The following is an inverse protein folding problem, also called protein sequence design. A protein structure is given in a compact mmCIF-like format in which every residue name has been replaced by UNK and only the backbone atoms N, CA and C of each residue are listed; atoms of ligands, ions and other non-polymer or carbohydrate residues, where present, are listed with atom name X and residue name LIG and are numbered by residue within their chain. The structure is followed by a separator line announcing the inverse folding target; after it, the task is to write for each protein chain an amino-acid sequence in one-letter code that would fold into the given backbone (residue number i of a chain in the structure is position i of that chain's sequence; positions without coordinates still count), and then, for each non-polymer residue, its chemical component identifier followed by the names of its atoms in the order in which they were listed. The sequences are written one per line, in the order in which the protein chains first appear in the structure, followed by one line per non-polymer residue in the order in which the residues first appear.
data_IF_544901068739
#
_entry.id   IF_544901068739
#
_cell.length_a   1.000
_cell.length_b   1.000
_cell.length_c   1.000
_cell.angle_alpha   90.00
_cell.angle_beta   90.00
_cell.angle_gamma   90.00
#
_symmetry.space_group_name_H-M   'P 1'
#
loop_
_entity.id
_entity.type
_entity.pdbx_description
1 polymer ?
#
# COMPACT_ATOMS: atom_id res chain seq x y z
N UNK A 1 53.63 -6.42 -20.18
CA UNK A 1 52.41 -5.84 -20.03
C UNK A 1 51.02 -6.37 -20.39
N UNK A 2 50.74 -6.72 -18.98
CA UNK A 2 49.43 -7.58 -19.12
C UNK A 2 47.73 -6.80 -18.85
N UNK A 3 47.85 -6.43 -19.75
CA UNK A 3 46.20 -5.45 -19.91
C UNK A 3 45.32 -6.66 -19.03
N UNK A 4 44.06 -5.94 -18.43
CA UNK A 4 42.81 -7.23 -17.62
C UNK A 4 42.54 -6.92 -18.89
N UNK A 5 41.56 -8.00 -19.33
CA UNK A 5 39.90 -8.03 -20.10
C UNK A 5 38.98 -7.32 -19.64
N UNK A 6 38.63 -6.87 -21.25
CA UNK A 6 37.35 -5.47 -21.01
C UNK A 6 36.07 -6.50 -20.02
N UNK A 7 36.13 -7.96 -20.40
CA UNK A 7 35.43 -8.44 -19.21
C UNK A 7 34.71 -7.94 -17.94
N UNK A 8 36.02 -7.67 -17.18
CA UNK A 8 35.82 -7.26 -15.77
C UNK A 8 35.05 -5.81 -15.92
N UNK A 9 35.35 -5.24 -16.24
CA UNK A 9 34.57 -3.81 -16.64
C UNK A 9 33.62 -3.77 -16.72
N UNK A 10 32.70 -4.69 -17.24
CA UNK A 10 31.22 -4.40 -17.83
C UNK A 10 30.29 -5.58 -16.71
N UNK A 11 30.82 -6.41 -15.79
CA UNK A 11 30.33 -6.82 -14.47
C UNK A 11 30.13 -5.67 -13.33
N UNK A 12 30.80 -4.78 -13.33
CA UNK A 12 30.94 -3.70 -12.67
C UNK A 12 29.76 -2.73 -13.02
N UNK A 13 29.02 -2.41 -13.74
CA UNK A 13 27.49 -0.82 -14.45
C UNK A 13 26.87 -2.53 -14.55
N UNK A 14 26.50 -3.19 -15.24
CA UNK A 14 25.32 -4.19 -15.59
C UNK A 14 24.61 -4.17 -14.25
N UNK A 15 25.79 -4.92 -13.18
CA UNK A 15 24.97 -5.44 -11.70
C UNK A 15 24.27 -4.41 -10.70
N UNK A 16 23.84 -3.08 -11.30
CA UNK A 16 23.76 -2.09 -10.72
C UNK A 16 22.35 -1.92 -12.00
N UNK A 17 21.85 -2.24 -12.65
CA UNK A 17 20.75 -2.05 -12.90
C UNK A 17 19.45 -2.86 -13.26
N UNK A 18 20.33 -4.39 -12.62
CA UNK A 18 18.82 -5.13 -12.52
C UNK A 18 18.97 -5.70 -10.90
N UNK A 19 17.70 -5.49 -10.26
CA UNK A 19 17.97 -5.49 -9.00
C UNK A 19 17.60 -4.34 -7.25
N UNK A 20 17.89 -3.49 -8.05
CA UNK A 20 17.85 -2.18 -6.90
C UNK A 20 16.38 -1.91 -7.07
N UNK A 21 15.47 -2.14 -6.02
CA UNK A 21 14.25 -1.44 -5.99
C UNK A 21 13.90 -0.02 -6.20
N UNK A 22 13.59 0.68 -7.03
CA UNK A 22 13.52 1.47 -7.39
C UNK A 22 12.80 2.49 -6.58
N UNK A 23 14.09 3.02 -5.46
CA UNK A 23 13.49 4.34 -4.57
C UNK A 23 11.83 5.32 -5.38
N UNK A 24 11.16 5.19 -4.46
CA UNK A 24 9.92 5.83 -4.74
C UNK A 24 10.69 7.26 -5.00
N UNK A 25 9.59 7.99 -5.59
CA UNK A 25 9.64 9.24 -6.00
C UNK A 25 8.98 9.61 -4.80
N UNK A 26 9.72 10.65 -3.48
CA UNK A 26 9.44 10.94 -2.33
C UNK A 26 9.08 11.89 -2.12
N UNK A 27 7.66 12.88 -2.55
CA UNK A 27 7.12 13.82 -2.19
C UNK A 27 6.11 14.08 -1.08
N UNK A 28 5.64 14.77 -0.62
CA UNK A 28 4.80 14.76 0.48
C UNK A 28 4.05 15.98 0.32
N UNK A 29 2.82 16.22 1.04
CA UNK A 29 2.20 17.17 1.29
C UNK A 29 2.68 17.94 2.42
N UNK A 30 3.25 19.05 1.89
CA UNK A 30 3.86 20.36 2.94
C UNK A 30 2.78 21.33 3.48
N UNK A 31 2.37 21.06 4.38
CA UNK A 31 1.21 22.06 5.33
C UNK A 31 1.70 23.17 5.89
N UNK A 32 1.46 24.69 5.26
CA UNK A 32 2.42 25.79 5.95
C UNK A 32 1.31 26.57 6.46
N UNK A 33 0.41 26.59 8.22
CA UNK A 33 -0.49 27.39 8.52
C UNK A 33 0.02 28.93 8.51
N UNK A 34 -0.54 29.28 7.18
CA UNK A 34 0.30 30.99 7.15
C UNK A 34 -1.03 31.53 7.50
N UNK A 35 -0.69 31.66 9.07
CA UNK A 35 -2.03 32.35 9.79
C UNK A 35 -2.28 33.94 8.70
N UNK A 36 -4.01 33.69 8.76
CA UNK A 36 -4.57 35.23 7.83
C UNK A 36 -3.98 34.97 6.36
N UNK A 37 -3.52 33.62 5.44
CA UNK A 37 -4.03 33.22 4.45
C UNK A 37 -4.75 32.32 4.09
N UNK A 38 -4.34 31.66 2.87
CA UNK A 38 -5.83 30.90 2.51
C UNK A 38 -5.39 29.41 2.78
N UNK A 39 -6.15 29.24 3.90
CA UNK A 39 -5.87 27.78 4.26
C UNK A 39 -5.69 26.64 2.78
N UNK A 40 -4.55 25.95 2.53
CA UNK A 40 -3.95 25.17 1.79
C UNK A 40 -4.22 23.60 2.23
N UNK A 41 -5.01 23.22 1.32
CA UNK A 41 -5.68 22.08 1.63
C UNK A 41 -6.02 20.91 0.67
N UNK A 42 -6.96 19.29 0.74
CA UNK A 42 -7.57 18.66 -0.54
C UNK A 42 -8.27 18.23 -0.05
N UNK A 43 -9.69 18.45 -1.04
CA UNK A 43 -10.96 17.54 -0.93
C UNK A 43 -11.24 16.76 -1.34
N UNK A 44 -11.57 15.21 -0.73
CA UNK A 44 -12.11 14.58 -1.45
C UNK A 44 -13.65 14.22 -1.78
N UNK A 45 -14.18 14.07 -3.01
CA UNK A 45 -15.40 13.79 -2.91
C UNK A 45 -15.99 12.70 -1.81
N UNK A 46 -17.13 12.67 -1.13
CA UNK A 46 -18.11 11.91 -0.25
C UNK A 46 -18.34 10.36 -1.46
N UNK A 47 -17.96 9.15 -1.01
CA UNK A 47 -17.81 8.19 -1.67
C UNK A 47 -18.40 7.02 -0.73
N UNK A 48 -19.39 5.75 -0.83
CA UNK A 48 -19.08 4.50 0.14
C UNK A 48 -18.01 4.16 0.62
N UNK A 49 -16.71 3.94 -0.37
CA UNK A 49 -15.75 3.35 -0.36
C UNK A 49 -14.90 3.83 1.19
N UNK A 50 -15.24 5.55 1.66
CA UNK A 50 -14.64 6.30 2.94
C UNK A 50 -15.72 6.31 4.21
N UNK A 51 -16.24 4.99 4.01
CA UNK A 51 -17.15 4.64 4.99
C UNK A 51 -17.74 3.82 5.42
N UNK A 52 -16.85 2.51 5.29
CA UNK A 52 -16.96 1.16 5.17
C UNK A 52 -17.91 0.86 6.90
N UNK A 53 -18.91 0.23 6.51
CA UNK A 53 -19.96 0.12 8.10
C UNK A 53 -19.29 -1.08 9.14
N UNK A 54 -18.21 -2.24 8.61
CA UNK A 54 -18.16 -2.74 9.33
C UNK A 54 -16.88 -2.80 9.72
N UNK A 55 -15.84 -1.87 9.66
CA UNK A 55 -14.12 -1.39 10.19
C UNK A 55 -13.68 -0.28 9.38
N UNK A 56 -12.88 0.32 9.85
CA UNK A 56 -12.19 1.19 9.38
C UNK A 56 -10.51 1.13 9.57
N UNK A 57 -9.29 1.54 8.70
CA UNK A 57 -8.06 2.04 8.96
C UNK A 57 -7.88 2.91 8.24
N UNK A 58 -7.50 4.20 8.72
CA UNK A 58 -6.26 5.45 8.50
C UNK A 58 -5.28 5.69 8.53
N UNK A 59 -4.25 5.69 7.75
CA UNK A 59 -3.05 5.54 8.37
C UNK A 59 -1.84 6.64 6.93
N UNK A 60 -0.97 6.97 7.66
CA UNK A 60 -0.23 8.09 6.88
C UNK A 60 1.07 8.33 7.75
N UNK A 61 1.73 8.45 7.20
CA UNK A 61 3.24 9.24 7.58
C UNK A 61 2.88 11.19 8.05
N UNK A 62 3.32 11.73 8.82
CA UNK A 62 3.42 12.70 9.61
C UNK A 62 4.17 13.43 9.72
N UNK A 63 4.43 14.30 10.27
CA UNK A 63 4.91 15.62 10.84
C UNK A 63 3.95 17.02 11.59
N UNK A 64 4.26 17.20 12.57
CA UNK A 64 3.88 18.50 12.80
C UNK A 64 4.55 19.10 13.91
N UNK A 65 4.95 20.91 13.87
CA UNK A 65 5.82 21.33 13.83
C UNK A 65 4.83 22.80 14.52
N UNK A 66 4.37 22.75 15.26
CA UNK A 66 3.97 24.31 16.32
C UNK A 66 4.86 25.22 16.51
N UNK A 67 6.20 24.84 16.55
CA UNK A 67 7.14 26.25 17.10
C UNK A 67 6.93 27.88 15.82
N UNK A 68 6.33 26.90 14.91
CA UNK A 68 6.49 28.60 13.30
C UNK A 68 5.13 29.33 13.96
N UNK A 69 4.05 28.66 15.06
CA UNK A 69 2.86 28.87 15.17
C UNK A 69 2.98 30.13 16.47
N UNK A 70 1.77 31.58 16.91
CA UNK A 70 2.02 31.86 18.07
C UNK A 70 1.42 30.59 19.46
N UNK A 71 2.28 31.43 20.30
CA UNK A 71 2.29 30.24 21.84
C UNK A 71 0.69 31.00 22.25
N UNK A 72 0.40 30.51 23.25
CA UNK A 72 -1.11 30.36 24.21
C UNK A 72 -2.25 30.01 23.31
N UNK A 73 -2.43 29.75 22.12
CA UNK A 73 -3.77 29.14 21.50
C UNK A 73 -3.33 27.80 21.16
N UNK A 74 -4.77 26.95 22.03
CA UNK A 74 -4.87 25.50 21.62
C UNK A 74 -5.60 25.90 20.21
N UNK A 75 -5.35 24.70 19.63
CA UNK A 75 -5.57 24.12 18.20
C UNK A 75 -5.67 22.85 18.52
N UNK A 76 -6.65 22.56 17.29
CA UNK A 76 -6.32 20.91 16.66
C UNK A 76 -6.48 20.77 15.24
N UNK A 77 -5.07 20.59 14.84
CA UNK A 77 -4.57 20.42 13.87
C UNK A 77 -4.80 19.04 13.49
N UNK A 78 -5.35 18.78 11.88
CA UNK A 78 -6.77 17.78 11.63
C UNK A 78 -5.42 17.25 10.22
N UNK A 79 -5.06 15.92 10.33
CA UNK A 79 -4.27 15.40 9.23
C UNK A 79 -5.53 15.12 8.00
N UNK A 80 -6.75 14.71 8.68
CA UNK A 80 -7.70 14.03 7.66
C UNK A 80 -9.07 14.33 8.79
N UNK A 81 -10.37 14.45 8.05
CA UNK A 81 -11.81 14.59 8.71
C UNK A 81 -12.46 14.21 7.57
N UNK A 82 -13.40 13.46 7.93
CA UNK A 82 -14.43 13.01 7.12
C UNK A 82 -15.48 13.87 7.10
N UNK A 83 -16.52 14.38 6.78
CA UNK A 83 -17.62 15.13 6.80
C UNK A 83 -17.48 16.52 8.36
N UNK A 84 -16.43 17.83 7.20
CA UNK A 84 -15.59 18.49 7.73
C UNK A 84 -16.32 19.52 8.42
N UNK A 85 -17.67 19.49 8.76
CA UNK A 85 -19.37 19.93 8.91
C UNK A 85 -18.99 20.36 10.49
N UNK A 86 -19.27 21.32 11.98
CA UNK A 86 -19.20 21.50 12.54
C UNK A 86 -19.71 20.24 13.38
N UNK A 87 -19.50 19.72 14.58
CA UNK A 87 -20.18 18.49 15.05
C UNK A 87 -20.89 17.72 14.11
N UNK A 88 -20.24 17.36 12.88
CA UNK A 88 -20.95 16.10 11.86
C UNK A 88 -19.78 14.98 11.56
N UNK A 89 -19.05 15.36 12.26
CA UNK A 89 -17.75 14.78 11.71
C UNK A 89 -18.09 13.06 11.82
N UNK A 90 -17.67 11.60 10.64
CA UNK A 90 -17.78 10.78 10.84
C UNK A 90 -16.50 10.04 11.50
N UNK A 91 -15.60 10.53 11.03
CA UNK A 91 -14.15 10.03 11.72
C UNK A 91 -13.08 11.59 11.69
N UNK A 92 -12.05 11.21 12.15
CA UNK A 92 -10.69 12.16 12.25
C UNK A 92 -9.69 11.37 12.36
N UNK A 93 -8.98 11.85 12.00
CA UNK A 93 -7.21 11.81 12.67
C UNK A 93 -6.59 12.97 12.53
N UNK A 94 -6.51 13.58 14.60
CA UNK A 94 -6.13 14.95 14.60
C UNK A 94 -4.98 14.72 15.62
N UNK A 95 -4.50 16.18 16.25
CA UNK A 95 -3.60 16.26 16.94
C UNK A 95 -4.24 17.30 17.92
N UNK A 96 -4.22 17.37 19.29
CA UNK A 96 -4.63 18.26 20.45
C UNK A 96 -3.34 19.23 20.64
N UNK A 97 -2.85 20.33 20.11
CA UNK A 97 -1.89 21.18 20.74
C UNK A 97 -2.00 22.53 21.23
N UNK A 98 -1.40 22.98 22.25
CA UNK A 98 -1.21 24.04 22.39
C UNK A 98 0.34 25.05 22.11
N UNK A 99 1.14 24.76 21.25
CA UNK A 99 2.52 25.19 21.13
C UNK A 99 3.10 25.11 22.59
N UNK A 100 3.15 24.43 23.56
CA UNK A 100 3.91 24.36 24.48
C UNK A 100 4.66 22.52 24.36
N UNK A 101 5.12 21.86 22.98
CA UNK A 101 5.51 20.66 22.86
C UNK A 101 4.89 19.55 23.03
N UNK A 102 3.47 19.69 23.75
CA UNK A 102 2.50 18.52 23.89
C UNK A 102 1.58 18.62 22.79
N UNK A 103 1.58 17.40 22.53
CA UNK A 103 0.96 17.02 20.95
C UNK A 103 0.21 15.73 21.93
N UNK A 104 -1.26 15.61 21.81
CA UNK A 104 -1.97 14.38 21.93
C UNK A 104 -2.09 14.28 20.64
N UNK A 105 -2.50 13.02 19.66
CA UNK A 105 -2.71 12.18 18.75
C UNK A 105 -4.37 11.74 19.34
N UNK A 106 -5.44 11.97 18.32
CA UNK A 106 -7.00 11.46 18.44
C UNK A 106 -7.01 11.19 17.36
N UNK A 107 -7.41 9.37 17.16
CA UNK A 107 -8.43 8.93 16.39
C UNK A 107 -9.99 8.97 16.96
N UNK A 108 -11.07 9.46 16.36
CA UNK A 108 -12.18 9.76 16.74
C UNK A 108 -12.87 8.84 15.45
N UNK A 109 -14.41 8.40 16.02
CA UNK A 109 -15.05 7.99 15.41
C UNK A 109 -17.00 8.02 15.17
N UNK A 110 -17.41 8.29 14.52
CA UNK A 110 -18.92 8.38 15.08
C UNK A 110 -19.71 7.17 14.56
N UNK A 111 -20.34 6.77 15.45
CA UNK A 111 -21.86 5.47 15.15
C UNK A 111 -22.68 5.63 15.30
N UNK A 112 -23.55 4.71 14.84
CA UNK A 112 -24.93 4.43 15.11
C UNK A 112 -25.24 5.01 16.66
N UNK A 113 -24.14 3.88 17.72
CA UNK A 113 -24.43 4.37 18.76
C UNK A 113 -23.52 5.15 19.55
N UNK A 114 -23.36 6.41 19.21
CA UNK A 114 -22.18 7.46 19.67
C UNK A 114 -20.72 7.35 19.23
N UNK A 115 -20.31 8.08 19.65
CA UNK A 115 -19.03 9.22 19.57
C UNK A 115 -17.73 7.85 20.11
N UNK A 116 -16.90 7.45 19.80
CA UNK A 116 -15.93 6.89 20.30
C UNK A 116 -14.12 7.34 19.50
N UNK A 117 -13.08 7.45 21.09
CA UNK A 117 -11.83 7.51 20.32
C UNK A 117 -10.56 6.92 21.34
N UNK A 118 -9.63 6.96 20.66
CA UNK A 118 -8.76 6.92 21.47
C UNK A 118 -7.80 7.66 21.29
N UNK A 119 -6.65 8.06 22.98
CA UNK A 119 -5.63 9.24 22.40
C UNK A 119 -4.76 8.76 22.92
N UNK A 120 -3.43 9.59 22.20
CA UNK A 120 -1.80 9.20 23.03
C UNK A 120 -1.47 10.68 23.31
N UNK A 121 -0.35 10.58 23.94
CA UNK A 121 0.09 11.96 24.17
C UNK A 121 1.47 11.91 23.87
N UNK A 122 2.05 12.63 22.80
CA UNK A 122 3.74 11.79 22.34
C UNK A 122 4.44 13.07 23.20
N UNK A 123 5.43 12.41 23.65
CA UNK A 123 7.20 12.50 24.24
C UNK A 123 7.18 14.02 23.62
N UNK A 124 7.97 15.39 23.89
CA UNK A 124 8.00 16.65 23.82
C UNK A 124 8.81 16.43 22.16
N UNK A 125 8.71 16.67 21.02
CA UNK A 125 9.26 17.13 19.88
C UNK A 125 9.19 15.82 19.07
N UNK A 126 8.89 14.37 19.61
CA UNK A 126 8.28 13.12 18.81
C UNK A 126 7.50 13.30 17.36
N UNK A 127 6.43 13.95 17.53
CA UNK A 127 6.22 14.53 15.88
C UNK A 127 6.75 15.56 15.00
N UNK A 128 8.13 16.31 15.34
CA UNK A 128 8.22 17.10 14.62
C UNK A 128 9.20 16.61 13.37
N UNK A 129 9.07 14.84 13.61
CA UNK A 129 9.61 14.32 12.52
C UNK A 129 8.85 13.27 11.57
N UNK A 130 8.90 12.98 10.44
CA UNK A 130 7.97 11.86 10.02
C UNK A 130 7.89 10.89 10.68
N UNK A 131 6.67 10.27 11.49
CA UNK A 131 6.17 9.11 12.10
C UNK A 131 5.02 9.01 11.23
N UNK A 132 4.96 7.07 11.47
CA UNK A 132 3.57 6.61 10.74
C UNK A 132 2.75 6.65 11.21
N UNK A 133 1.79 6.83 11.13
CA UNK A 133 0.73 7.03 12.09
C UNK A 133 -0.76 6.49 11.43
N UNK A 134 -1.30 5.48 12.24
CA UNK A 134 -2.22 5.12 12.00
C UNK A 134 -3.58 4.83 13.14
N UNK A 135 -5.06 4.78 12.34
CA UNK A 135 -6.55 4.94 13.51
C UNK A 135 -6.99 3.88 12.96
N UNK A 136 -7.83 2.82 13.85
CA UNK A 136 -8.48 1.66 13.57
C UNK A 136 -9.66 1.70 13.88
N UNK A 137 -10.57 1.03 13.56
CA UNK A 137 -12.04 1.00 14.33
C UNK A 137 -12.40 -0.38 13.57
N UNK A 138 -12.96 -1.28 14.41
CA UNK A 138 -13.38 -2.77 14.41
C UNK A 138 -14.79 -3.17 14.50
N UNK A 139 -15.56 -2.29 14.86
CA UNK A 139 -16.90 -2.08 15.36
C UNK A 139 -17.09 -2.42 17.18
N UNK A 140 -16.11 -2.78 17.68
CA UNK A 140 -15.98 -3.19 19.29
C UNK A 140 -14.36 -2.12 19.63
N UNK A 141 -13.77 -1.89 19.00
CA UNK A 141 -12.91 -0.77 19.80
C UNK A 141 -12.00 -0.48 18.56
N UNK A 142 -11.65 0.84 19.41
CA UNK A 142 -10.91 2.19 18.58
C UNK A 142 -9.66 1.76 18.92
N UNK A 143 -8.42 1.98 17.97
CA UNK A 143 -6.81 1.72 18.41
C UNK A 143 -5.94 3.46 17.47
N UNK A 144 -5.13 3.29 18.29
CA UNK A 144 -3.96 4.47 17.72
C UNK A 144 -2.91 2.97 17.78
N UNK A 145 -2.08 3.82 16.26
CA UNK A 145 -0.52 3.33 16.45
C UNK A 145 -0.01 3.98 16.13
N UNK A 146 1.59 3.80 16.37
CA UNK A 146 2.72 4.61 15.79
C UNK A 146 4.09 3.81 15.27
N UNK A 147 4.52 3.77 14.29
CA UNK A 147 5.20 3.00 13.60
C UNK A 147 5.32 1.75 13.92
N UNK A 148 3.71 1.30 13.81
CA UNK A 148 3.32 -0.25 13.62
C UNK A 148 3.27 -0.54 15.09
N UNK A 149 3.16 -0.25 15.85
CA UNK A 149 2.56 -0.59 17.32
C UNK A 149 1.69 0.39 18.06
N UNK A 150 1.14 -0.60 18.67
CA UNK A 150 -0.14 -0.07 19.31
C UNK A 150 0.23 0.63 20.91
N UNK A 151 -0.53 1.78 20.75
CA UNK A 151 -0.03 2.91 21.70
C UNK A 151 -1.48 3.23 22.40
N UNK A 152 -2.60 3.09 22.00
CA UNK A 152 -3.99 3.19 22.77
C UNK A 152 -5.06 2.62 22.12
N UNK A 153 -5.76 1.98 22.65
CA UNK A 153 -7.41 1.66 22.61
C UNK A 153 -8.43 2.34 23.67
N UNK A 154 -9.52 2.13 23.05
CA UNK A 154 -10.53 1.95 24.03
C UNK A 154 -11.94 1.12 23.31
N UNK A 155 -12.91 0.99 24.21
CA UNK A 155 -14.20 0.39 23.55
C UNK A 155 -14.77 1.38 22.81
N UNK A 156 -15.43 0.95 21.92
CA UNK A 156 -16.63 1.30 21.30
C UNK A 156 -17.70 0.17 20.56
N UNK A 157 -18.59 0.55 20.06
CA UNK A 157 -19.93 -0.37 19.53
C UNK A 157 -20.20 0.50 18.11
N UNK A 158 -21.24 -0.22 17.74
CA UNK A 158 -22.34 0.25 16.38
C UNK A 158 -21.11 0.25 15.31
N UNK A 159 -21.95 0.80 13.99
CA UNK A 159 -21.89 0.47 12.69
C UNK A 159 -20.75 2.23 12.64
N UNK A 160 -20.32 2.87 10.92
CA UNK A 160 -20.07 4.01 11.20
C UNK A 160 -21.08 4.63 10.13
N UNK A 161 -21.03 5.70 10.80
CA UNK A 161 -22.00 6.58 10.14
C UNK A 161 -22.06 6.93 9.06
N UNK A 162 -23.05 6.89 7.91
CA UNK A 162 -22.84 7.59 6.68
C UNK A 162 -22.75 9.34 6.55
N UNK A 163 -21.92 10.00 5.69
CA UNK A 163 -21.99 11.03 5.18
C UNK A 163 -22.25 12.08 3.80
N UNK A 164 -22.58 12.66 3.68
CA UNK A 164 -22.72 13.47 2.49
C UNK A 164 -21.50 14.39 1.82
N UNK A 165 -20.73 14.75 2.79
CA UNK A 165 -19.80 16.05 3.03
C UNK A 165 -18.32 15.22 2.68
N UNK A 166 -17.86 16.63 1.61
CA UNK A 166 -15.87 15.66 1.51
C UNK A 166 -15.62 14.83 2.71
N UNK A 167 -14.07 14.43 2.52
CA UNK A 167 -12.95 13.91 2.77
C UNK A 167 -12.13 15.29 2.96
N UNK A 168 -11.64 16.23 3.73
CA UNK A 168 -10.43 16.59 3.93
C UNK A 168 -9.31 15.96 4.69
N UNK A 169 -8.28 16.47 3.68
CA UNK A 169 -6.92 16.01 4.10
C UNK A 169 -6.04 17.50 4.46
N UNK A 170 -5.44 18.07 5.46
CA UNK A 170 -4.50 18.86 5.60
C UNK A 170 -5.39 19.94 6.53
N UNK A 171 -6.19 19.93 6.91
CA UNK A 171 -7.45 20.71 7.37
C UNK A 171 -9.00 19.86 7.99
N UNK A 172 -9.55 20.62 9.24
CA UNK A 172 -10.23 20.21 8.79
C UNK A 172 -12.15 20.89 9.10
N UNK A 173 -12.78 21.82 9.95
CA UNK A 173 -13.54 23.11 10.22
C UNK A 173 -13.45 24.04 9.68
N UNK A 174 -13.64 24.44 8.42
CA UNK A 174 -13.10 25.96 8.34
C UNK A 174 -13.64 27.19 9.10
N UNK A 175 -14.79 27.09 9.82
CA UNK A 175 -15.12 27.90 10.50
C UNK A 175 -14.29 28.40 11.79
N UNK A 176 -13.49 27.34 12.05
CA UNK A 176 -12.39 27.20 12.83
C UNK A 176 -11.07 27.93 12.25
N UNK A 177 -10.64 28.81 12.28
CA UNK A 177 -10.24 29.91 11.17
C UNK A 177 -8.39 29.47 12.23
N UNK A 178 -7.95 29.13 10.80
CA UNK A 178 -6.39 28.50 11.56
C UNK A 178 -6.13 27.46 12.64
N UNK A 179 -7.47 26.85 13.51
CA UNK A 179 -7.44 25.93 14.27
C UNK A 179 -7.43 25.08 13.74
N UNK A 180 -7.87 24.17 12.59
CA UNK A 180 -7.98 23.28 11.97
C UNK A 180 -6.66 22.44 10.88
N UNK A 181 -6.25 23.78 10.65
CA UNK A 181 -5.03 23.18 9.38
C UNK A 181 -3.63 23.06 9.98
N UNK A 182 -3.28 21.53 9.51
CA UNK A 182 -2.30 21.57 9.65
C UNK A 182 -1.12 22.05 9.16
N UNK A 183 0.11 21.85 10.21
CA UNK A 183 1.45 22.54 10.14
C UNK A 183 2.47 21.16 10.49
N UNK A 184 2.82 21.14 8.84
CA UNK A 184 3.67 20.02 8.28
C UNK A 184 3.78 19.04 7.73
N UNK A 185 4.07 17.96 7.62
CA UNK A 185 4.05 16.93 6.50
C UNK A 185 2.65 16.21 6.57
N UNK A 186 2.46 15.63 4.94
CA UNK A 186 1.42 14.09 5.22
C UNK A 186 1.95 13.58 3.75
N UNK A 187 2.31 12.59 4.27
CA UNK A 187 2.83 11.49 3.01
C UNK A 187 2.20 10.13 3.08
N UNK A 188 2.10 9.17 2.10
CA UNK A 188 1.34 7.91 2.05
C UNK A 188 -0.14 7.92 2.87
N UNK A 189 -0.78 8.65 2.45
CA UNK A 189 -2.07 8.27 3.54
C UNK A 189 -2.99 7.33 2.40
N UNK A 190 -3.40 6.61 3.43
CA UNK A 190 -4.54 5.09 3.06
C UNK A 190 -5.57 5.39 3.95
N UNK A 191 -6.63 4.83 3.17
CA UNK A 191 -7.77 4.36 4.16
C UNK A 191 -8.19 2.90 3.35
N UNK A 192 -8.19 2.01 4.75
CA UNK A 192 -8.77 0.45 4.13
C UNK A 192 -10.04 0.26 4.96
N UNK A 193 -11.31 -0.58 4.27
CA UNK A 193 -12.78 -0.95 4.74
C UNK A 193 -12.50 -1.58 5.67
N UNK A 194 -11.37 -1.77 6.19
CA UNK A 194 -11.76 -2.65 7.53
C UNK A 194 -10.77 -2.54 8.28
N UNK A 195 -10.44 -2.89 10.13
CA UNK A 195 -9.55 -2.73 10.57
C UNK A 195 -8.17 -3.49 10.58
N UNK A 196 -7.16 -2.70 10.65
CA UNK A 196 -6.09 -3.59 10.39
C UNK A 196 -5.34 -3.78 11.74
N UNK A 197 -4.43 -5.45 11.43
CA UNK A 197 -3.38 -5.60 12.94
C UNK A 197 -2.06 -5.15 12.40
N UNK A 198 -1.71 -4.35 13.72
CA UNK A 198 -0.90 -4.01 13.95
C UNK A 198 0.55 -4.70 13.41
N UNK A 199 0.83 -6.19 12.86
CA UNK A 199 1.45 -6.27 12.01
C UNK A 199 1.60 -6.56 10.48
N UNK A 200 0.42 -5.87 10.26
CA UNK A 200 -0.23 -5.54 8.85
C UNK A 200 0.29 -4.04 8.43
N UNK A 201 0.08 -3.14 9.48
CA UNK A 201 0.53 -1.82 9.46
C UNK A 201 2.07 -1.40 9.80
N UNK A 202 2.32 -2.35 10.31
CA UNK A 202 4.00 -2.50 10.61
C UNK A 202 4.94 -2.93 9.39
N UNK A 203 4.34 -4.10 8.59
CA UNK A 203 4.53 -4.52 7.51
C UNK A 203 4.91 -3.53 6.11
N UNK A 204 3.67 -2.87 5.91
CA UNK A 204 3.36 -1.37 5.19
C UNK A 204 3.98 -0.71 5.11
N UNK A 205 3.96 0.01 6.10
CA UNK A 205 4.21 1.34 6.05
C UNK A 205 5.69 1.75 5.22
N UNK A 206 7.16 0.51 5.15
CA UNK A 206 8.05 1.37 4.87
C UNK A 206 7.67 0.96 3.56
N UNK A 207 6.60 1.14 2.55
CA UNK A 207 5.90 0.61 0.82
C UNK A 207 5.60 1.89 0.51
N UNK A 208 5.31 1.94 -0.58
CA UNK A 208 5.03 2.97 -1.16
C UNK A 208 3.79 2.30 -2.27
N UNK A 209 2.52 2.39 -1.60
CA UNK A 209 1.81 1.44 -2.59
C UNK A 209 1.02 2.17 -3.82
N UNK A 210 1.29 2.15 -5.46
CA UNK A 210 1.34 2.73 -6.53
C UNK A 210 -0.25 2.37 -6.73
N UNK A 211 -1.26 1.44 -6.41
CA UNK A 211 -2.01 0.48 -6.58
C UNK A 211 -2.94 -0.24 -5.71
N UNK A 212 -4.07 0.10 -5.09
CA UNK A 212 -5.06 -0.42 -4.36
C UNK A 212 -6.46 -0.69 -5.48
N UNK A 213 -6.76 -2.39 -4.15
CA UNK A 213 -8.54 -2.96 -4.33
C UNK A 213 -9.18 -1.43 -4.71
N UNK A 214 -10.21 -1.50 -5.56
CA UNK A 214 -11.66 -0.81 -5.42
C UNK A 214 -11.79 -1.05 -3.81
N UNK A 215 -12.49 0.44 -3.61
CA UNK A 215 -12.83 0.04 -1.75
C UNK A 215 -11.75 0.69 -0.64
N UNK A 216 -10.60 0.52 -1.63
CA UNK A 216 -9.60 1.07 -0.62
C UNK A 216 -9.41 2.84 -1.27
N UNK A 217 -8.49 3.18 -0.40
CA UNK A 217 -7.99 4.81 -0.84
C UNK A 217 -6.55 4.89 -0.62
N UNK A 218 -5.49 5.31 -1.79
CA UNK A 218 -4.22 5.49 -1.13
C UNK A 218 -4.00 6.94 -2.11
N UNK A 219 -3.34 7.41 -0.86
CA UNK A 219 -2.79 8.82 -1.78
C UNK A 219 -1.08 8.68 -1.24
N UNK A 220 -0.31 8.83 -2.32
CA UNK A 220 1.08 8.90 -2.08
C UNK A 220 1.46 10.53 -1.87
N UNK A 221 0.82 11.72 -2.29
CA UNK A 221 1.05 12.70 -2.79
C UNK A 221 2.09 13.39 -3.01
N UNK A 222 2.67 12.88 -4.51
CA UNK A 222 3.59 12.83 -5.13
C UNK A 222 3.53 13.79 -6.11
N UNK A 223 3.48 15.06 -5.53
CA UNK A 223 2.98 16.02 -6.12
C UNK A 223 1.53 16.12 -6.89
N UNK A 224 0.69 15.34 -6.41
CA UNK A 224 -0.44 15.52 -6.75
C UNK A 224 -1.65 14.94 -5.86
N UNK A 225 -2.82 14.99 -6.23
CA UNK A 225 -4.09 14.53 -5.08
C UNK A 225 -4.69 13.19 -5.68
N UNK A 226 -3.84 12.54 -6.24
CA UNK A 226 -4.75 11.53 -7.07
C UNK A 226 -4.71 10.51 -6.32
N UNK A 227 -5.53 9.73 -5.79
CA UNK A 227 -6.21 8.49 -5.61
C UNK A 227 -5.42 7.37 -6.48
N UNK A 228 -4.73 6.74 -6.27
CA UNK A 228 -3.45 5.41 -6.66
C UNK A 228 -4.88 4.52 -6.91
N UNK A 229 -5.75 4.24 -6.16
CA UNK A 229 -7.17 3.23 -6.52
C UNK A 229 -7.79 3.24 -7.62
N UNK A 230 -7.64 4.81 -7.96
CA UNK A 230 -8.69 5.30 -9.36
C UNK A 230 -9.86 5.82 -8.82
N UNK A 231 -10.46 6.16 -7.71
CA UNK A 231 -11.72 6.36 -7.40
C UNK A 231 -11.88 7.39 -6.41
N UNK A 232 -11.16 7.80 -5.43
CA UNK A 232 -11.28 9.06 -4.78
C UNK A 232 -10.16 10.13 -5.04
N UNK A 233 -10.19 10.79 -5.98
CA UNK A 233 -9.21 11.48 -6.28
C UNK A 233 -9.40 12.71 -5.40
N UNK A 234 -8.82 13.36 -4.82
CA UNK A 234 -8.92 14.37 -4.64
C UNK A 234 -8.21 15.92 -5.38
N UNK A 235 -9.25 16.64 -5.19
CA UNK A 235 -9.18 18.51 -5.76
C UNK A 235 -8.35 19.49 -4.98
N UNK A 236 -7.63 19.69 -5.12
CA UNK A 236 -5.82 20.65 -4.42
C UNK A 236 -7.16 21.92 -4.25
N UNK A 237 -6.75 22.76 -2.84
CA UNK A 237 -7.88 23.85 -2.74
C UNK A 237 -6.25 24.42 -2.37
N UNK A 238 -6.39 25.87 -2.98
CA UNK A 238 -5.75 26.69 -2.56
C UNK A 238 -3.98 26.32 -2.88
N UNK A 239 -3.88 25.74 -4.06
CA UNK A 239 -2.31 25.75 -4.19
C UNK A 239 -1.49 25.25 -3.30
N UNK A 240 -1.96 23.29 -2.70
CA UNK A 240 -1.30 23.02 -2.27
C UNK A 240 0.01 22.53 -2.13
N UNK A 241 0.81 22.82 -1.76
CA UNK A 241 2.53 22.56 -1.58
C UNK A 241 2.97 20.96 -1.54
N UNK A 242 3.69 20.51 -2.72
CA UNK A 242 4.36 18.96 -2.93
C UNK A 242 6.09 19.57 -2.64
N UNK A 243 6.53 18.59 -1.92
CA UNK A 243 8.20 18.29 -1.20
C UNK A 243 8.75 17.22 -1.05
N UNK A 244 9.72 17.70 -1.68
CA UNK A 244 10.58 16.15 -1.47
C UNK A 244 10.88 15.96 0.56
N UNK A 245 10.73 14.74 0.95
CA UNK A 245 11.08 14.68 1.88
C UNK A 245 11.91 13.81 2.71
N UNK A 246 12.16 13.46 3.82
CA UNK A 246 12.94 11.91 3.98
C UNK A 246 12.95 10.58 4.59
N UNK A 247 11.67 10.49 3.97
CA UNK A 247 11.42 8.75 4.03
C UNK A 247 12.17 7.93 2.36
N UNK A 248 12.09 6.40 3.28
CA UNK A 248 12.63 6.05 2.01
C UNK A 248 11.90 4.64 2.18
N UNK A 249 10.83 5.01 1.18
CA UNK A 249 10.21 4.09 0.56
C UNK A 249 10.66 3.03 -0.33
N UNK A 250 9.83 1.56 -0.03
CA UNK A 250 10.08 1.32 -1.49
C UNK A 250 8.41 0.97 -2.41
N UNK A 251 9.05 1.50 -3.75
CA UNK A 251 7.91 1.23 -4.42
C UNK A 251 7.33 -0.22 -5.08
N UNK A 252 5.97 0.30 -4.43
CA UNK A 252 5.46 -1.09 -5.07
C UNK A 252 4.70 -1.02 -6.51
N UNK A 253 4.38 -1.95 -7.40
CA UNK A 253 3.83 -1.38 -9.18
C UNK A 253 2.14 -1.19 -9.00
N UNK A 254 1.37 -0.63 -9.33
CA UNK A 254 0.12 -0.48 -9.20
C UNK A 254 -0.95 -1.58 -8.95
N UNK A 255 -0.04 -2.93 -9.91
CA UNK A 255 -0.70 -3.92 -9.57
C UNK A 255 -0.20 -5.24 -8.67
N UNK A 256 0.84 -4.26 -7.76
CA UNK A 256 1.31 -5.35 -6.76
C UNK A 256 2.49 -6.15 -7.34
N UNK A 257 2.46 -6.45 -8.75
CA UNK A 257 3.41 -7.46 -9.95
C UNK A 257 4.56 -7.01 -10.02
N UNK A 258 5.64 -7.32 -9.67
CA UNK A 258 6.87 -7.27 -10.58
C UNK A 258 7.32 -8.60 -11.11
N UNK A 259 8.17 -8.78 -12.34
CA UNK A 259 8.84 -9.59 -12.99
C UNK A 259 9.85 -10.05 -12.26
N UNK A 260 10.36 -11.44 -12.29
CA UNK A 260 11.84 -11.47 -11.64
C UNK A 260 12.68 -12.36 -12.76
N UNK A 261 13.13 -12.65 -12.65
CA UNK A 261 14.25 -13.55 -14.03
C UNK A 261 13.61 -13.39 -15.21
N UNK A 262 14.15 -15.01 -15.72
CA UNK A 262 14.01 -15.05 -17.60
C UNK A 262 12.96 -15.79 -17.71
N UNK A 263 12.63 -16.43 -18.58
CA UNK A 263 11.90 -17.30 -18.84
C UNK A 263 12.64 -18.36 -19.53
N UNK A 264 12.28 -19.70 -19.89
CA UNK A 264 12.89 -20.90 -20.84
C UNK A 264 12.53 -20.46 -21.98
N UNK A 265 13.24 -21.67 -23.00
CA UNK A 265 12.53 -21.56 -24.37
C UNK A 265 11.57 -22.47 -24.19
N UNK A 266 10.35 -22.40 -24.15
CA UNK A 266 8.84 -23.10 -24.65
C UNK A 266 9.11 -23.53 -26.40
N UNK A 267 7.67 -24.38 -26.46
CA UNK A 267 7.41 -24.58 -27.93
C UNK A 267 6.94 -23.57 -29.29
N UNK A 268 6.76 -22.48 -28.44
CA UNK A 268 6.26 -21.30 -29.34
C UNK A 268 6.74 -19.77 -29.36
N UNK A 269 8.19 -20.17 -28.56
CA UNK A 269 9.45 -19.23 -28.12
C UNK A 269 9.10 -18.97 -26.44
N UNK A 270 9.45 -17.73 -25.78
CA UNK A 270 9.66 -17.63 -24.70
C UNK A 270 8.32 -17.56 -23.72
N UNK A 271 7.55 -18.39 -22.92
CA UNK A 271 6.75 -18.25 -22.19
C UNK A 271 6.51 -17.41 -21.11
N UNK A 272 5.78 -16.27 -21.15
CA UNK A 272 5.06 -15.16 -19.80
C UNK A 272 3.86 -15.44 -19.49
N UNK A 273 4.42 -15.10 -18.07
CA UNK A 273 3.10 -14.54 -16.98
C UNK A 273 2.44 -13.33 -17.57
N UNK A 274 1.56 -12.95 -17.90
CA UNK A 274 0.58 -12.06 -18.43
C UNK A 274 0.03 -10.88 -17.60
N UNK A 275 -0.66 -11.36 -16.98
CA UNK A 275 -1.76 -10.84 -16.13
C UNK A 275 -1.94 -11.40 -14.38
N UNK A 276 -2.85 -10.66 -13.83
CA UNK A 276 -3.50 -10.82 -12.64
C UNK A 276 -4.91 -10.25 -12.69
N UNK A 277 -5.83 -11.28 -12.96
CA UNK A 277 -7.08 -10.55 -13.39
C UNK A 277 -8.23 -9.89 -12.47
N UNK A 278 -7.89 -10.07 -10.83
CA UNK A 278 -8.72 -9.45 -9.86
C UNK A 278 -7.41 -9.15 -8.82
N UNK A 279 -7.84 -8.43 -7.61
CA UNK A 279 -6.84 -8.24 -6.46
C UNK A 279 -6.03 -9.86 -6.03
N UNK A 280 -5.26 -9.71 -5.48
CA UNK A 280 -4.35 -10.44 -4.83
C UNK A 280 -5.04 -10.52 -3.34
N UNK A 281 -6.19 -11.24 -3.60
CA UNK A 281 -6.70 -11.37 -2.28
C UNK A 281 -7.15 -12.76 -1.65
N UNK A 282 -7.09 -12.94 -0.55
CA UNK A 282 -7.40 -14.62 -0.46
C UNK A 282 -8.81 -14.55 -0.57
N UNK A 283 -8.82 -15.95 -0.73
CA UNK A 283 -10.77 -16.14 -1.25
C UNK A 283 -10.77 -15.36 -2.47
N UNK A 284 -10.63 -14.59 -3.21
CA UNK A 284 -11.50 -13.85 -4.34
C UNK A 284 -10.83 -14.92 -5.52
N UNK A 285 -12.41 -15.26 -5.75
CA UNK A 285 -12.55 -16.38 -7.12
C UNK A 285 -12.08 -15.74 -8.60
N UNK A 286 -12.45 -14.25 -8.86
CA UNK A 286 -11.84 -13.58 -10.13
C UNK A 286 -10.08 -14.08 -9.84
N UNK A 287 -9.50 -14.30 -8.79
CA UNK A 287 -8.21 -13.90 -9.36
C UNK A 287 -7.46 -15.24 -9.58
N UNK A 288 -6.62 -15.10 -11.06
CA UNK A 288 -6.11 -16.22 -11.82
C UNK A 288 -4.62 -15.11 -12.25
N UNK A 289 -3.77 -16.42 -12.32
CA UNK A 289 -2.44 -16.19 -13.02
C UNK A 289 -2.69 -16.80 -14.73
N UNK A 290 -2.48 -15.78 -15.37
CA UNK A 290 -2.36 -16.20 -16.66
C UNK A 290 -1.03 -16.27 -17.78
N UNK A 291 -0.53 -17.61 -18.06
CA UNK A 291 0.04 -17.40 -19.09
C UNK A 291 0.36 -17.55 -20.76
N UNK A 292 0.90 -16.94 -21.27
CA UNK A 292 0.49 -16.94 -22.57
C UNK A 292 1.60 -17.71 -23.60
N UNK A 293 1.62 -18.11 -24.85
CA UNK A 293 2.45 -18.47 -25.63
C UNK A 293 2.36 -20.07 -25.35
N UNK A 294 2.06 -20.41 -24.71
CA UNK A 294 1.67 -22.12 -24.14
C UNK A 294 1.40 -22.83 -25.03
N UNK A 295 1.89 -24.07 -25.45
CA UNK A 295 1.07 -24.45 -26.41
C UNK A 295 0.19 -25.35 -26.21
N UNK A 296 -0.99 -25.55 -26.99
CA UNK A 296 -1.94 -26.58 -27.00
C UNK A 296 -1.69 -28.13 -26.23
N UNK A 297 -2.18 -28.79 -25.73
CA UNK A 297 -2.29 -29.93 -25.26
C UNK A 297 -0.82 -30.15 -24.03
N UNK A 298 -0.35 -28.78 -23.88
CA UNK A 298 0.81 -28.73 -22.81
C UNK A 298 0.25 -28.45 -21.29
N UNK A 299 0.48 -29.74 -20.21
CA UNK A 299 0.29 -29.71 -18.58
C UNK A 299 0.93 -28.90 -17.87
N UNK A 300 0.59 -28.33 -17.01
CA UNK A 300 0.96 -27.18 -16.04
C UNK A 300 0.92 -26.87 -14.47
N UNK A 301 1.87 -26.82 -13.95
CA UNK A 301 1.84 -26.82 -12.46
C UNK A 301 2.54 -24.86 -12.07
N UNK A 302 1.71 -23.90 -11.54
CA UNK A 302 2.01 -23.10 -10.95
C UNK A 302 2.96 -22.89 -9.40
N UNK A 303 4.04 -23.07 -9.15
CA UNK A 303 4.50 -22.74 -7.49
C UNK A 303 4.15 -21.21 -7.61
N UNK A 304 4.06 -21.47 -5.92
CA UNK A 304 3.63 -20.20 -5.18
C UNK A 304 4.58 -20.15 -4.11
N UNK A 305 5.67 -18.99 -3.65
CA UNK A 305 6.44 -19.33 -2.25
C UNK A 305 6.38 -17.62 -1.52
N UNK A 306 6.67 -17.52 -0.64
CA UNK A 306 6.95 -16.23 -0.03
C UNK A 306 7.66 -15.23 -0.24
N UNK A 307 8.69 -15.99 -1.43
CA UNK A 307 10.37 -14.94 -2.19
C UNK A 307 10.61 -15.61 -3.36
N UNK A 308 11.08 -14.48 -4.03
CA UNK A 308 11.76 -15.09 -5.18
C UNK A 308 13.66 -15.25 -4.78
N UNK A 309 13.92 -16.52 -5.68
CA UNK A 309 15.14 -16.40 -5.29
C UNK A 309 16.12 -15.68 -5.81
N UNK A 310 17.00 -15.26 -4.78
CA UNK A 310 17.95 -14.37 -5.62
C UNK A 310 18.93 -14.66 -6.86
N UNK A 311 19.01 -16.19 -7.22
CA UNK A 311 19.52 -16.13 -8.33
C UNK A 311 19.32 -17.52 -8.66
N UNK A 312 19.13 -18.08 -9.89
CA UNK A 312 18.41 -18.90 -10.47
C UNK A 312 18.84 -20.84 -9.83
N UNK A 313 17.52 -21.12 -9.80
CA UNK A 313 18.11 -22.42 -9.28
C UNK A 313 17.51 -23.39 -10.63
N UNK A 314 18.60 -23.88 -11.53
CA UNK A 314 19.06 -24.74 -12.35
C UNK A 314 18.09 -26.40 -12.36
N UNK A 315 17.12 -26.58 -12.76
CA UNK A 315 16.89 -27.93 -13.12
C UNK A 315 16.02 -28.24 -14.14
N UNK A 316 16.42 -29.53 -14.55
CA UNK A 316 16.23 -30.00 -15.87
C UNK A 316 15.93 -29.35 -17.24
N UNK A 317 17.12 -28.14 -17.21
CA UNK A 317 16.91 -27.55 -18.31
C UNK A 317 16.33 -26.13 -18.55
N UNK A 318 16.04 -25.88 -16.77
CA UNK A 318 14.72 -24.74 -16.61
C UNK A 318 15.04 -23.65 -15.63
N UNK A 319 14.94 -22.33 -15.87
CA UNK A 319 15.42 -22.14 -13.84
C UNK A 319 14.51 -21.82 -13.53
N UNK A 320 14.46 -21.86 -12.34
CA UNK A 320 13.66 -21.23 -11.12
C UNK A 320 14.09 -20.54 -10.38
N UNK A 321 12.78 -19.76 -10.41
CA UNK A 321 13.08 -18.38 -9.42
C UNK A 321 12.53 -18.22 -8.19
N UNK A 322 11.49 -19.59 -7.61
CA UNK A 322 10.52 -19.52 -6.79
C UNK A 322 11.56 -20.18 -5.40
N UNK A 323 11.34 -19.59 -4.48
CA UNK A 323 12.25 -20.46 -3.06
C UNK A 323 11.12 -21.97 -2.80
N UNK A 324 11.10 -22.74 -3.61
CA UNK A 324 9.83 -23.89 -3.25
C UNK A 324 10.83 -25.20 -2.02
N UNK A 325 12.12 -24.50 -1.21
CA UNK A 325 12.60 -25.15 -0.53
C UNK A 325 11.71 -24.13 0.86
N UNK A 326 10.77 -23.44 0.72
CA UNK A 326 9.85 -22.79 2.07
C UNK A 326 8.94 -23.91 2.44
N UNK A 327 8.49 -23.39 3.67
CA UNK A 327 7.61 -24.62 4.69
C UNK A 327 6.47 -24.18 4.08
N UNK A 328 6.40 -22.79 3.26
CA UNK A 328 5.25 -21.81 2.75
C UNK A 328 4.75 -22.65 1.37
N UNK A 329 5.09 -23.18 0.68
CA UNK A 329 5.38 -23.42 -0.96
C UNK A 329 4.02 -24.06 -1.18
N UNK A 330 3.19 -23.68 -2.11
CA UNK A 330 2.22 -24.29 -3.08
C UNK A 330 1.95 -24.51 -4.31
N UNK A 331 1.03 -25.73 -4.55
CA UNK A 331 1.39 -26.12 -6.21
C UNK A 331 -0.16 -25.47 -6.58
N UNK A 332 -0.36 -24.88 -7.36
CA UNK A 332 -1.85 -24.86 -8.27
C UNK A 332 -1.91 -25.35 -9.62
N UNK A 333 -2.81 -26.52 -10.23
CA UNK A 333 -3.16 -27.14 -11.43
C UNK A 333 -3.14 -25.44 -12.41
N UNK A 334 -2.79 -25.54 -13.35
CA UNK A 334 -2.52 -25.30 -14.95
C UNK A 334 -3.66 -26.09 -15.05
N UNK A 335 -4.69 -25.04 -16.04
CA UNK A 335 -5.86 -25.34 -16.68
C UNK A 335 -4.67 -25.58 -18.31
N UNK A 336 -5.65 -26.32 -19.09
CA UNK A 336 -5.01 -26.83 -20.11
C UNK A 336 -5.37 -25.30 -21.31
N UNK A 337 -3.77 -25.12 -21.97
CA UNK A 337 -3.99 -24.38 -22.79
C UNK A 337 -4.79 -23.53 -23.86
N UNK A 338 -5.26 -22.82 -23.91
CA UNK A 338 -6.84 -22.61 -24.76
C UNK A 338 -5.94 -22.05 -26.74
N UNK A 339 -6.82 -22.25 -27.45
CA UNK A 339 -6.36 -22.35 -29.08
C UNK A 339 -5.57 -20.77 -29.35
N UNK A 340 -5.33 -19.86 -28.10
CA UNK A 340 -4.38 -18.60 -28.31
C UNK A 340 -3.43 -19.09 -27.92
N UNK A 341 -3.56 -20.31 -26.96
CA UNK A 341 -1.98 -20.13 -26.04
C UNK A 341 -1.97 -19.57 -24.99
N UNK A 342 -3.08 -19.76 -24.09
CA UNK A 342 -3.27 -19.17 -23.12
C UNK A 342 -3.35 -20.14 -22.10
N UNK A 343 -2.87 -20.43 -20.93
CA UNK A 343 -3.05 -21.32 -19.53
C UNK A 343 -3.50 -20.03 -18.86
N UNK A 344 -4.05 -20.57 -17.56
CA UNK A 344 -4.80 -20.00 -16.51
C UNK A 344 -4.73 -20.93 -15.05
N UNK A 345 -4.02 -20.44 -14.11
CA UNK A 345 -4.64 -21.62 -12.66
C UNK A 345 -5.99 -21.66 -12.82
N UNK A 346 -6.01 -22.78 -11.81
CA UNK A 346 -7.38 -23.48 -12.29
C UNK A 346 -8.13 -23.28 -10.78
N UNK A 347 -7.73 -22.91 -9.62
CA UNK A 347 -7.93 -22.15 -8.46
C UNK A 347 -7.45 -20.98 -8.38
N UNK A 348 -7.52 -20.09 -6.99
CA UNK A 348 -7.50 -18.68 -6.45
C UNK A 348 -6.33 -19.24 -5.58
N UNK A 349 -5.40 -18.18 -5.31
CA UNK A 349 -4.88 -18.20 -4.68
C UNK A 349 -5.11 -19.23 -2.85
N UNK A 350 -4.13 -19.56 -2.19
CA UNK A 350 -5.12 -20.32 -1.15
C UNK A 350 -4.95 -19.74 -0.08
N UNK A 351 -6.59 -19.62 0.93
CA UNK A 351 -6.08 -19.14 1.97
C UNK A 351 -5.39 -19.42 3.03
N UNK A 352 -3.94 -19.05 2.96
CA UNK A 352 -3.03 -19.52 3.73
C UNK A 352 -2.44 -17.70 4.60
N UNK A 353 -2.36 -18.08 5.68
CA UNK A 353 -1.98 -16.80 6.53
C UNK A 353 -0.45 -16.47 5.97
N UNK A 354 0.43 -17.34 5.99
CA UNK A 354 1.52 -17.16 5.48
C UNK A 354 1.99 -16.66 4.09
N UNK A 355 1.30 -16.90 3.69
CA UNK A 355 0.84 -15.97 1.94
C UNK A 355 0.93 -14.53 2.43
N UNK A 356 -0.60 -14.13 3.19
CA UNK A 356 -1.07 -12.52 3.56
C UNK A 356 0.73 -11.57 3.75
N UNK A 357 0.47 -10.59 2.81
CA UNK A 357 1.35 -9.24 3.49
C UNK A 357 2.54 -9.61 3.48
N UNK A 358 3.06 -10.63 2.70
CA UNK A 358 4.26 -10.92 2.40
C UNK A 358 4.85 -10.93 0.74
N UNK A 359 5.86 -10.32 0.08
CA UNK A 359 6.16 -10.69 -1.00
C UNK A 359 5.94 -11.80 -1.33
N UNK A 360 5.08 -12.13 -2.59
CA UNK A 360 5.31 -13.42 -3.23
C UNK A 360 5.50 -14.08 -4.32
N UNK A 361 6.05 -15.11 -4.65
CA UNK A 361 6.98 -15.28 -5.79
C UNK A 361 5.91 -16.46 -6.50
N UNK A 362 5.37 -16.15 -7.63
CA UNK A 362 4.64 -17.35 -8.89
C UNK A 362 5.62 -17.59 -9.82
N UNK A 363 5.51 -18.96 -10.40
CA UNK A 363 5.91 -19.06 -11.56
C UNK A 363 5.41 -20.50 -12.30
N UNK A 364 5.62 -20.54 -13.49
CA UNK A 364 4.55 -21.65 -14.18
C UNK A 364 5.53 -22.52 -14.95
N UNK A 365 5.45 -23.68 -14.46
CA UNK A 365 6.23 -24.73 -15.44
C UNK A 365 5.49 -25.54 -15.87
N UNK A 366 5.52 -26.14 -17.24
CA UNK A 366 4.95 -26.69 -18.46
C UNK A 366 5.72 -28.22 -18.93
N UNK A 367 5.06 -28.67 -19.37
CA UNK A 367 5.45 -30.04 -19.71
C UNK A 367 4.73 -30.26 -21.38
N UNK A 368 5.58 -30.67 -22.01
CA UNK A 368 4.85 -31.25 -23.35
C UNK A 368 6.27 -31.71 -23.74
N UNK A 369 5.68 -33.50 -23.96
CA UNK A 369 6.58 -34.65 -25.17
C UNK A 369 6.83 -34.09 -26.66
N UNK A 370 5.90 -33.18 -27.14
CA UNK A 370 5.71 -32.58 -28.31
C UNK A 370 6.99 -31.39 -28.88
N UNK A 371 7.85 -31.07 -27.64
CA UNK A 371 8.54 -29.96 -27.90
C UNK A 371 9.66 -30.40 -27.48
N UNK A 372 10.92 -29.60 -28.31
CA UNK A 372 12.42 -29.28 -28.35
C UNK A 372 13.13 -29.91 -26.76
N UNK A 373 12.19 -28.30 -26.02
CA UNK A 373 12.47 -28.68 -24.85
C UNK A 373 11.14 -28.85 -24.04
N UNK A 374 11.09 -30.75 -23.75
CA UNK A 374 10.17 -31.32 -23.12
C UNK A 374 9.38 -30.71 -21.59
N UNK A 375 10.76 -29.81 -21.18
CA UNK A 375 10.12 -29.21 -19.80
C UNK A 375 10.58 -27.54 -19.84
N UNK A 376 9.62 -26.48 -19.70
CA UNK A 376 9.73 -25.03 -20.20
C UNK A 376 9.10 -24.17 -18.77
N UNK A 377 9.81 -23.01 -18.42
CA UNK A 377 9.14 -22.61 -17.36
C UNK A 377 8.54 -20.52 -18.17
N UNK A 378 8.00 -20.43 -17.74
CA UNK A 378 7.71 -19.00 -17.89
C UNK A 378 8.91 -17.76 -16.49
N UNK A 379 9.12 -16.79 -16.76
CA UNK A 379 9.57 -15.84 -15.64
C UNK A 379 8.59 -16.35 -14.53
N UNK A 380 9.32 -15.91 -13.03
CA UNK A 380 8.60 -15.59 -12.29
C UNK A 380 8.08 -13.90 -12.05
N UNK A 381 7.10 -13.93 -11.53
CA UNK A 381 6.23 -12.64 -10.61
C UNK A 381 6.34 -12.99 -9.26
N UNK A 382 6.80 -11.40 -8.71
CA UNK A 382 6.66 -11.00 -7.23
C UNK A 382 5.45 -10.55 -7.49
N UNK A 383 4.73 -10.67 -6.20
CA UNK A 383 3.15 -10.00 -5.96
C UNK A 383 3.14 -9.67 -4.42
N UNK A 384 2.41 -8.57 -4.00
CA UNK A 384 1.81 -8.30 -2.73
C UNK A 384 0.65 -8.87 -2.72
N UNK A 385 0.29 -9.92 -1.90
CA UNK A 385 -1.00 -10.39 -1.48
C UNK A 385 -1.66 -9.24 -0.37
N UNK A 386 -2.70 -8.82 -0.44
CA UNK A 386 -3.45 -8.21 0.59
C UNK A 386 -4.65 -8.88 1.15
N UNK A 387 -4.52 -9.18 2.33
CA UNK A 387 -5.97 -9.60 3.39
C UNK A 387 -6.89 -9.72 2.76
#
# INVERSE_FOLDING_TARGET
MSFPSLSALRYGLIGALLGSPVQAQNQGLQSTNAIGGADRYLDVPSSPSLYPQTGITVETWASYDDATLPTGLFRWPTLLRYEPAPGAEVYFLRVDASNNNTKSLRFKVRTTTGQFGASYTFAAGALNTLTHIAGTFDGASVKLYLDGVQVATAAASGNLVSATGPLRIGNGDLSIAAGEMWNGEIDELRIWPFARTAAEIASSRPLEIAGLPSGCSSWNLNGNGSDSSGTNHATLVNAPIFAPNALNLTSIPATGIAAVGSSSAGCNGLASVLHVAALTRVNTPAFAFAATRVRTGSSGVALIAPNALPAPFPILGIDLWVDFTSPAYFTLPVGVPDVLGTARTGAPIPNDPRLALAPVATQMIFVNASCTNAIYATQALTLVILP
#
